data_IF_988516293944
#
_entry.id   IF_988516293944
#
_cell.length_a   1.000
_cell.length_b   1.000
_cell.length_c   1.000
_cell.angle_alpha   90.00
_cell.angle_beta   90.00
_cell.angle_gamma   90.00
#
_symmetry.space_group_name_H-M   'P 1'
#
loop_
_entity.id
_entity.type
_entity.pdbx_description
1 polymer ?
#
# COMPACT_ATOMS: atom_id res chain seq x y z
N UNK A 1 5.28 -7.90 21.66
CA UNK A 1 5.58 -6.47 20.71
C UNK A 1 6.76 -6.63 20.16
N UNK A 2 7.98 -7.52 20.15
CA UNK A 2 9.17 -7.53 19.67
C UNK A 2 8.64 -9.16 18.11
N UNK A 3 7.90 -9.42 18.37
CA UNK A 3 7.18 -10.58 17.33
C UNK A 3 6.63 -10.09 16.60
N UNK A 4 5.66 -8.76 16.66
CA UNK A 4 4.82 -8.38 15.73
C UNK A 4 5.79 -7.54 14.61
N UNK A 5 6.75 -7.30 14.80
CA UNK A 5 7.70 -6.05 13.96
C UNK A 5 8.32 -7.02 13.29
N UNK A 6 8.66 -8.15 14.06
CA UNK A 6 9.78 -9.47 13.08
C UNK A 6 9.08 -9.62 11.81
N UNK A 7 7.96 -9.95 11.54
CA UNK A 7 6.92 -10.21 10.40
C UNK A 7 6.41 -9.27 9.56
N UNK A 8 6.11 -8.01 10.25
CA UNK A 8 5.92 -6.80 9.20
C UNK A 8 7.53 -5.92 9.19
N UNK A 9 8.74 -6.49 9.05
CA UNK A 9 9.72 -6.02 8.42
C UNK A 9 9.19 -5.45 6.83
N UNK A 10 9.54 -6.42 5.96
CA UNK A 10 8.89 -6.33 5.11
C UNK A 10 8.10 -4.84 4.37
N UNK A 11 6.79 -4.80 5.54
CA UNK A 11 5.92 -3.69 5.06
C UNK A 11 6.72 -2.27 5.80
N UNK A 12 7.43 -2.43 6.76
CA UNK A 12 7.85 -1.40 7.10
C UNK A 12 9.45 -0.63 6.19
N UNK A 13 9.98 -1.59 5.75
CA UNK A 13 10.98 -0.77 4.73
C UNK A 13 10.59 -0.80 3.28
N UNK A 14 9.01 -1.62 2.88
CA UNK A 14 8.55 -1.12 1.62
C UNK A 14 7.70 0.53 1.91
N UNK A 15 7.27 0.42 3.23
CA UNK A 15 6.60 2.17 3.92
C UNK A 15 7.52 2.62 3.66
N UNK A 16 8.59 2.73 4.08
CA UNK A 16 9.52 3.74 4.24
C UNK A 16 10.24 3.80 2.48
N UNK A 17 10.03 2.93 1.65
CA UNK A 17 10.83 3.19 -0.11
C UNK A 17 9.31 4.24 -0.55
N UNK A 18 8.10 3.81 0.17
CA UNK A 18 6.93 4.53 -0.61
C UNK A 18 7.30 5.77 0.27
N UNK A 19 7.23 5.91 1.18
CA UNK A 19 7.56 7.54 1.54
C UNK A 19 8.71 8.59 0.93
N UNK A 20 9.64 7.79 0.46
CA UNK A 20 10.78 8.46 0.12
C UNK A 20 10.46 8.56 -1.52
N UNK A 21 10.29 7.68 -2.48
CA UNK A 21 9.96 7.65 -3.74
C UNK A 21 8.41 8.60 -4.15
N UNK A 22 7.38 8.84 -3.18
CA UNK A 22 6.60 9.38 -2.92
C UNK A 22 7.12 11.01 -3.15
N UNK A 23 8.11 11.26 -2.11
CA UNK A 23 8.31 12.96 -2.04
C UNK A 23 9.33 13.24 -2.51
N UNK A 24 9.96 12.75 -2.97
CA UNK A 24 11.51 12.99 -4.31
C UNK A 24 10.71 13.41 -4.92
N UNK A 25 11.78 14.96 -5.88
CA UNK A 25 11.44 15.72 -6.89
C UNK A 25 12.27 15.15 -8.24
N UNK A 26 11.63 14.33 -8.67
CA UNK A 26 11.59 13.87 -10.06
C UNK A 26 11.98 15.09 -11.43
N UNK A 27 13.53 15.77 -10.87
CA UNK A 27 13.61 17.04 -11.40
C UNK A 27 14.09 16.68 -13.00
N UNK A 28 14.84 16.57 -13.81
CA UNK A 28 14.86 16.44 -15.16
C UNK A 28 14.21 15.41 -15.61
N UNK A 29 13.89 14.73 -14.68
CA UNK A 29 13.70 12.62 -15.18
C UNK A 29 12.22 12.83 -15.37
N UNK A 30 11.43 13.67 -14.61
CA UNK A 30 9.98 13.82 -15.12
C UNK A 30 9.24 14.03 -16.68
N UNK A 31 11.03 14.53 -17.03
CA UNK A 31 10.08 15.22 -18.70
C UNK A 31 10.46 13.89 -19.65
N UNK A 32 10.62 13.19 -19.23
CA UNK A 32 10.82 11.67 -20.22
C UNK A 32 9.83 11.26 -20.66
N UNK A 33 10.10 10.88 -22.13
CA UNK A 33 8.36 10.41 -22.85
C UNK A 33 8.05 8.95 -22.52
N UNK A 34 8.73 8.47 -21.38
CA UNK A 34 8.13 7.53 -20.42
C UNK A 34 7.35 7.91 -19.34
N UNK A 35 7.12 9.15 -18.83
CA UNK A 35 5.93 9.96 -18.07
C UNK A 35 4.81 10.01 -18.69
N UNK A 36 3.75 9.49 -18.72
CA UNK A 36 2.44 10.04 -19.49
C UNK A 36 1.39 10.62 -18.18
N UNK A 37 0.73 11.67 -18.67
CA UNK A 37 -0.08 12.07 -17.62
C UNK A 37 -0.97 11.13 -17.07
N UNK A 38 -0.78 10.83 -15.75
CA UNK A 38 -1.33 9.96 -14.85
C UNK A 38 -0.77 8.92 -14.63
N UNK A 39 0.90 8.35 -14.82
CA UNK A 39 1.79 7.08 -14.75
C UNK A 39 2.11 7.73 -13.08
N UNK A 40 1.86 8.78 -12.61
CA UNK A 40 1.93 8.80 -11.05
C UNK A 40 0.90 8.12 -10.17
N UNK A 41 -0.68 8.48 -10.76
CA UNK A 41 -1.86 7.54 -10.09
C UNK A 41 -1.74 6.12 -10.39
N UNK A 42 -1.02 5.06 -11.42
CA UNK A 42 -0.67 4.31 -11.40
C UNK A 42 0.28 3.54 -10.55
N UNK A 43 1.37 4.86 -10.39
CA UNK A 43 2.31 3.88 -9.34
C UNK A 43 1.93 4.34 -7.99
N UNK A 44 1.45 5.08 -7.69
CA UNK A 44 0.60 5.18 -6.44
C UNK A 44 -0.56 3.97 -5.78
N UNK A 45 -1.10 3.45 -7.55
CA UNK A 45 -2.13 2.19 -6.95
C UNK A 45 -1.43 1.48 -6.74
N UNK A 46 -0.24 1.01 -7.48
CA UNK A 46 0.35 -0.43 -7.62
C UNK A 46 1.22 -0.15 -6.26
N UNK A 47 2.25 0.68 -5.51
CA UNK A 47 2.52 1.00 -4.65
C UNK A 47 1.57 0.24 -3.30
N UNK A 48 0.25 1.06 -3.36
CA UNK A 48 0.27 0.83 -2.17
C UNK A 48 -0.61 -0.53 -2.27
N UNK A 49 -1.07 -1.20 -3.01
CA UNK A 49 -1.45 -2.75 -3.55
C UNK A 49 -0.28 -3.44 -2.89
N UNK A 50 0.96 -3.02 -3.26
CA UNK A 50 1.92 -3.99 -2.74
C UNK A 50 2.70 -4.03 -0.98
N UNK A 51 1.90 -2.79 -0.77
CA UNK A 51 2.07 -2.64 1.00
C UNK A 51 0.89 -3.05 1.84
N UNK A 52 -0.25 -2.94 1.21
CA UNK A 52 -1.05 -3.59 1.45
C UNK A 52 -0.90 -5.47 1.42
N UNK A 53 -0.61 -5.76 0.18
CA UNK A 53 0.00 -7.08 0.00
C UNK A 53 1.44 -7.62 1.49
N UNK A 54 2.44 -7.00 1.74
CA UNK A 54 3.11 -7.12 2.79
C UNK A 54 2.53 -6.79 4.48
N UNK A 55 1.79 -6.22 4.41
CA UNK A 55 0.90 -5.92 5.67
C UNK A 55 0.09 -6.97 5.80
N UNK A 56 -0.64 -7.47 4.68
CA UNK A 56 -1.38 -8.75 4.84
C UNK A 56 -0.74 -9.90 5.00
N UNK A 57 0.33 -10.23 4.46
CA UNK A 57 1.25 -11.38 4.15
C UNK A 57 1.82 -11.65 5.42
N UNK A 58 2.56 -9.88 6.61
CA UNK A 58 2.97 -10.42 7.85
C UNK A 58 1.77 -10.46 8.65
N UNK A 59 0.45 -10.54 8.70
CA UNK A 59 -0.25 -10.73 9.33
C UNK A 59 -0.52 -12.33 9.50
N UNK A 60 -1.09 -12.26 8.02
CA UNK A 60 -0.86 -14.32 8.20
C UNK A 60 -0.13 -14.98 8.87
N UNK A 61 1.42 -14.35 8.58
CA UNK A 61 2.09 -15.24 9.36
C UNK A 61 2.46 -14.81 10.86
N UNK A 62 2.31 -14.47 11.04
CA UNK A 62 2.02 -13.76 12.75
C UNK A 62 0.73 -14.98 13.33
N UNK A 63 -0.04 -14.69 12.57
CA UNK A 63 -1.59 -15.34 13.45
C UNK A 63 -2.03 -16.48 12.32
N UNK A 64 -1.42 -17.05 11.43
CA UNK A 64 -2.09 -18.25 10.56
C UNK A 64 -3.27 -17.27 9.79
N UNK A 65 -3.17 -18.18 8.71
CA UNK A 65 -4.18 -18.19 7.78
C UNK A 65 -5.77 -17.98 7.89
N UNK A 66 -6.27 -19.09 8.98
CA UNK A 66 -7.10 -18.92 9.67
C UNK A 66 -7.87 -17.65 10.50
N UNK A 67 -7.07 -16.72 10.93
CA UNK A 67 -7.31 -15.92 11.57
C UNK A 67 -7.49 -15.06 10.44
N UNK A 68 -7.08 -14.60 9.20
CA UNK A 68 -7.23 -13.85 8.45
C UNK A 68 -8.70 -13.51 8.15
N UNK A 69 -9.28 -12.83 8.71
CA UNK A 69 -11.04 -12.50 8.15
C UNK A 69 -11.12 -11.33 7.85
N UNK A 70 -12.33 -11.15 6.99
CA UNK A 70 -12.88 -9.72 6.46
C UNK A 70 -12.23 -8.27 7.58
N UNK A 71 -12.53 -8.56 8.58
CA UNK A 71 -12.27 -7.81 9.48
C UNK A 71 -10.60 -7.50 9.77
N UNK A 72 -9.95 -8.48 9.44
CA UNK A 72 -8.87 -8.27 9.33
C UNK A 72 -8.17 -7.63 8.26
N UNK A 73 -8.70 -7.79 6.93
CA UNK A 73 -8.40 -7.03 5.87
C UNK A 73 -8.87 -5.36 6.17
N UNK A 74 -10.45 -5.42 6.44
CA UNK A 74 -10.77 -3.85 6.74
C UNK A 74 -9.35 -2.99 7.35
N UNK A 75 -9.22 -3.68 8.62
CA UNK A 75 -8.33 -2.51 9.58
C UNK A 75 -7.02 -2.73 8.42
N UNK A 76 -6.68 -3.43 7.93
CA UNK A 76 -5.16 -3.30 6.92
C UNK A 76 -5.84 -2.52 6.08
N UNK A 77 -6.94 -2.46 5.49
CA UNK A 77 -7.29 -1.39 4.47
C UNK A 77 -6.76 -0.02 4.79
N UNK A 78 -7.71 0.40 6.33
CA UNK A 78 -7.38 1.21 6.75
C UNK A 78 -6.32 1.96 7.07
N UNK A 79 -5.32 0.76 8.10
CA UNK A 79 -4.03 1.43 7.73
C UNK A 79 -3.38 1.85 7.24
N UNK A 80 -3.54 1.13 5.73
CA UNK A 80 -2.64 1.59 4.45
C UNK A 80 -3.08 2.72 4.09
N UNK A 81 -4.56 3.19 3.83
CA UNK A 81 -5.27 4.39 3.40
C UNK A 81 -5.04 5.31 3.97
N UNK A 82 -4.86 5.46 5.22
CA UNK A 82 -4.51 6.82 6.39
C UNK A 82 -2.58 6.76 6.09
N UNK A 83 -2.41 6.21 5.95
CA UNK A 83 -0.80 5.64 5.46
C UNK A 83 -0.57 7.02 4.59
N UNK A 84 -1.42 6.60 3.04
CA UNK A 84 -0.97 7.38 2.25
C UNK A 84 -1.96 8.80 2.15
N UNK A 85 -2.93 8.97 3.06
CA UNK A 85 -3.40 10.22 3.43
C UNK A 85 -2.50 11.42 3.97
N UNK A 86 -1.64 10.62 4.81
CA UNK A 86 -0.24 10.96 5.88
C UNK A 86 0.71 11.58 4.39
N UNK A 87 0.83 11.05 3.80
CA UNK A 87 1.92 10.56 2.80
C UNK A 87 1.45 12.46 2.03
N UNK A 88 0.14 12.24 0.99
CA UNK A 88 -0.67 13.45 0.63
C UNK A 88 -0.64 14.70 1.66
N UNK A 89 -0.82 14.64 2.57
CA UNK A 89 -1.05 15.49 3.37
C UNK A 89 0.43 16.33 3.81
N UNK A 90 1.45 15.59 3.84
CA UNK A 90 2.93 16.09 4.30
C UNK A 90 3.24 16.73 2.75
N UNK A 91 2.90 16.17 1.25
CA UNK A 91 3.20 16.99 0.17
C UNK A 91 2.61 17.91 0.03
N UNK A 92 1.00 18.46 0.82
CA UNK A 92 1.00 19.29 0.51
C UNK A 92 0.88 20.88 1.59
N UNK A 93 1.76 19.94 2.74
CA UNK A 93 1.75 20.95 3.71
C UNK A 93 3.39 20.77 3.95
N UNK A 94 4.13 20.22 3.46
CA UNK A 94 5.76 20.48 3.92
C UNK A 94 6.74 20.01 2.51
N UNK A 95 6.20 19.37 1.81
CA UNK A 95 7.20 19.14 0.32
C UNK A 95 6.26 19.79 -0.71
N UNK A 96 6.52 21.69 -1.01
CA UNK A 96 5.90 22.36 -1.55
C UNK A 96 6.35 22.02 -3.05
N UNK A 97 7.28 21.36 -3.32
CA UNK A 97 7.40 21.92 -4.50
C UNK A 97 6.40 20.09 -5.18
N UNK A 98 5.59 19.41 -4.43
CA UNK A 98 4.68 18.89 -4.73
C UNK A 98 3.52 18.61 -4.57
N UNK A 99 2.06 18.62 -5.49
CA UNK A 99 0.81 18.61 -5.63
C UNK A 99 0.68 17.18 -4.90
N UNK A 100 -0.31 17.49 -3.53
CA UNK A 100 -1.07 16.59 -2.91
C UNK A 100 -2.23 16.53 -3.58
N UNK A 101 -2.74 15.56 -4.28
CA UNK A 101 -3.61 15.57 -5.50
C UNK A 101 -4.88 14.45 -4.11
N UNK A 102 -6.06 14.36 -4.03
CA UNK A 102 -6.82 13.54 -3.85
C UNK A 102 -7.41 12.06 -4.65
N UNK A 103 -6.67 12.93 -6.07
CA UNK A 103 -6.83 11.40 -7.05
C UNK A 103 -5.67 10.62 -6.64
N UNK A 104 -4.50 11.13 -5.88
CA UNK A 104 -3.53 9.84 -5.49
C UNK A 104 -4.14 9.33 -4.41
N UNK A 105 -4.79 9.87 -3.40
CA UNK A 105 -5.04 9.16 -2.39
C UNK A 105 -6.43 8.09 -2.53
N UNK A 106 -7.22 8.34 -3.75
CA UNK A 106 -8.30 7.42 -4.27
C UNK A 106 -7.47 6.21 -4.81
N UNK A 107 -6.44 6.24 -5.96
CA UNK A 107 -5.38 5.44 -6.20
C UNK A 107 -5.06 4.41 -5.25
N UNK A 108 -4.24 5.17 -4.02
CA UNK A 108 -3.97 4.34 -3.18
C UNK A 108 -4.60 3.54 -2.30
N UNK A 109 -6.01 4.33 -2.12
CA UNK A 109 -7.23 3.47 -1.56
C UNK A 109 -7.88 2.08 -2.18
N UNK A 110 -7.67 1.99 -4.06
CA UNK A 110 -7.97 1.74 -5.01
C UNK A 110 -6.55 0.61 -4.62
N UNK A 111 -5.52 0.55 -4.87
CA UNK A 111 -4.68 -0.52 -4.61
C UNK A 111 -4.97 -1.50 -3.72
N UNK A 112 -5.33 -0.36 -2.28
CA UNK A 112 -5.03 -1.51 -1.31
C UNK A 112 -6.48 -2.36 -1.09
N UNK A 113 -7.34 -1.55 -1.38
CA UNK A 113 -8.83 -2.46 -1.52
C UNK A 113 -8.57 -3.75 -2.90
N UNK A 114 -7.61 -3.94 -4.09
CA UNK A 114 -7.18 -4.78 -4.88
C UNK A 114 -6.38 -5.79 -3.90
N UNK A 115 -5.63 -5.26 -2.75
CA UNK A 115 -4.85 -6.24 -2.66
C UNK A 115 -5.53 -7.10 -1.42
N UNK A 116 -6.27 -6.29 -0.77
CA UNK A 116 -7.16 -7.39 0.33
C UNK A 116 -7.94 -7.97 -0.43
N UNK A 117 -9.00 -7.65 -1.33
CA UNK A 117 -9.96 -8.56 -2.14
C UNK A 117 -9.00 -9.82 -2.71
N UNK A 118 -7.84 -9.36 -3.66
CA UNK A 118 -6.70 -10.75 -3.80
C UNK A 118 -6.38 -11.70 -2.89
N UNK A 119 -5.94 -11.08 -1.28
CA UNK A 119 -5.89 -12.10 -0.30
C UNK A 119 -7.55 -13.10 -0.20
N UNK A 120 -8.12 -12.41 0.46
CA UNK A 120 -9.65 -12.55 0.67
C UNK A 120 -9.87 -13.82 -0.26
N UNK A 121 -9.73 -13.81 -1.71
CA UNK A 121 -10.41 -15.16 -2.97
C UNK A 121 -9.12 -15.86 -2.82
N UNK A 122 -8.17 -15.63 -3.00
CA UNK A 122 -6.21 -16.35 -2.30
C UNK A 122 -6.77 -17.84 -1.02
N UNK A 123 -7.19 -16.64 -0.12
CA UNK A 123 -7.21 -17.35 1.08
C UNK A 123 -8.58 -18.30 0.90
N UNK A 124 -9.22 -17.96 0.58
CA UNK A 124 -10.81 -18.76 0.16
C UNK A 124 -10.72 -20.10 -0.97
N UNK A 125 -10.29 -19.45 -2.39
CA UNK A 125 -9.52 -20.47 -3.23
C UNK A 125 -8.41 -21.61 -2.47
N UNK A 126 -7.49 -21.33 -1.85
CA UNK A 126 -6.93 -22.57 -0.72
C UNK A 126 -8.05 -23.05 0.42
N UNK A 127 -8.73 -22.76 0.92
CA UNK A 127 -9.69 -23.41 1.51
C UNK A 127 -10.27 -24.17 1.02
N UNK A 128 -10.89 -24.09 -0.34
CA UNK A 128 -11.83 -25.48 -0.80
C UNK A 128 -10.96 -26.26 -2.07
N UNK A 129 -10.06 -25.60 -2.06
CA UNK A 129 -9.08 -26.95 -2.75
C UNK A 129 -8.38 -28.12 -2.18
N UNK A 130 -8.73 -28.01 -0.73
CA UNK A 130 -8.60 -29.43 0.37
C UNK A 130 -9.24 -30.22 0.00
N UNK A 131 -10.39 -30.28 -0.48
CA UNK A 131 -11.69 -30.91 -0.02
C UNK A 131 -11.49 -31.38 -1.42
#
# INVERSE_FOLDING_TARGET
>A
MKQVLKYQRPALWWALFIFIICNIQFGSVGKSHLFFPGFDKVTHCGLFFVQAVFLGSGFIRQYGVRHFTLMAGIRAFFIVVLYGGIIELLQRYVFTWRSGEWDDLFCDAVGAGMAIFAILVTLYASANAKD
#
